data_IF_180307087785
#
_entry.id   IF_180307087785
#
_cell.length_a   1.000
_cell.length_b   1.000
_cell.length_c   1.000
_cell.angle_alpha   90.00
_cell.angle_beta   90.00
_cell.angle_gamma   90.00
#
_symmetry.space_group_name_H-M   'P 1'
#
loop_
_entity.id
_entity.type
_entity.pdbx_description
1 polymer ?
#
# COMPACT_ATOMS: atom_id res chain seq x y z
N UNK A 1 -8.49 18.92 18.64
CA UNK A 1 -9.62 17.93 18.08
C UNK A 1 -9.36 16.97 17.71
N UNK A 2 -10.36 15.82 17.59
CA UNK A 2 -10.45 14.46 17.69
C UNK A 2 -10.73 14.28 16.43
N UNK A 3 -10.00 13.49 15.99
CA UNK A 3 -10.14 12.54 14.31
C UNK A 3 -11.32 12.65 14.24
N UNK A 4 -12.23 12.27 14.37
CA UNK A 4 -13.36 12.16 13.66
C UNK A 4 -13.97 13.72 13.50
N UNK A 5 -13.73 14.74 14.30
CA UNK A 5 -14.17 16.52 14.07
C UNK A 5 -12.80 16.56 12.73
N UNK A 6 -11.61 16.19 12.78
CA UNK A 6 -10.74 16.55 11.71
C UNK A 6 -10.98 15.96 10.51
N UNK A 7 -11.98 14.75 10.41
CA UNK A 7 -12.47 14.34 8.99
C UNK A 7 -13.52 14.63 9.04
N UNK A 8 -14.80 15.56 9.29
CA UNK A 8 -15.55 16.11 9.00
C UNK A 8 -14.79 17.49 8.51
N UNK A 9 -14.60 17.87 9.37
CA UNK A 9 -14.01 19.51 8.57
C UNK A 9 -13.25 19.17 7.12
N UNK A 10 -13.05 18.05 7.22
CA UNK A 10 -11.85 17.69 5.96
C UNK A 10 -13.17 17.38 4.89
N UNK A 11 -13.99 16.71 5.12
CA UNK A 11 -15.28 16.05 4.39
C UNK A 11 -16.53 16.81 4.68
N UNK A 12 -16.49 18.80 4.14
CA UNK A 12 -17.49 19.12 4.79
C UNK A 12 -18.94 18.84 3.55
N UNK A 13 -18.61 18.46 2.87
CA UNK A 13 -19.66 17.73 1.51
C UNK A 13 -20.08 16.24 1.79
N UNK A 14 -19.61 16.02 2.83
CA UNK A 14 -19.87 14.32 2.81
C UNK A 14 -18.67 13.61 2.11
N UNK A 15 -18.66 12.07 1.98
CA UNK A 15 -17.79 11.11 1.47
C UNK A 15 -18.75 10.51 0.93
N UNK A 16 -18.40 10.44 -0.84
CA UNK A 16 -19.38 9.44 -1.58
C UNK A 16 -18.73 8.23 -1.83
N UNK A 17 -17.20 8.52 -2.10
CA UNK A 17 -15.74 7.05 -2.13
C UNK A 17 -15.72 6.81 -0.92
N UNK A 18 -15.30 5.44 0.33
CA UNK A 18 -14.80 5.31 0.85
C UNK A 18 -14.17 3.42 0.84
N UNK A 19 -12.91 3.45 0.76
CA UNK A 19 -11.66 2.60 -0.02
C UNK A 19 -11.79 1.72 1.79
N UNK A 20 -12.63 0.98 2.34
CA UNK A 20 -12.66 0.66 3.34
C UNK A 20 -11.08 -0.50 3.77
N UNK A 21 -10.05 -0.59 4.31
CA UNK A 21 -9.00 -1.70 4.59
C UNK A 21 -8.94 -1.91 6.27
N UNK A 22 -9.86 -0.68 6.99
CA UNK A 22 -8.90 -0.90 8.74
C UNK A 22 -10.47 -1.59 9.66
N UNK A 23 -11.38 -0.74 9.29
CA UNK A 23 -12.72 -1.02 10.34
C UNK A 23 -12.55 0.02 11.39
N UNK A 24 -12.90 -0.83 12.66
CA UNK A 24 -13.23 -0.11 14.02
C UNK A 24 -13.31 1.07 14.15
N UNK A 25 -12.53 2.28 14.32
CA UNK A 25 -12.92 3.48 14.96
C UNK A 25 -12.54 4.37 13.91
N UNK A 26 -11.73 4.10 12.90
CA UNK A 26 -11.67 4.30 11.57
C UNK A 26 -13.32 4.24 10.68
N UNK A 27 -13.42 3.60 11.07
CA UNK A 27 -15.19 3.82 10.40
C UNK A 27 -16.04 4.19 10.68
N UNK A 28 -15.98 4.20 12.81
CA UNK A 28 -17.42 4.78 12.81
C UNK A 28 -17.37 6.12 12.86
N UNK A 29 -15.97 6.50 12.65
CA UNK A 29 -15.85 8.32 12.30
C UNK A 29 -16.13 8.71 10.50
N UNK A 30 -15.76 7.68 9.99
CA UNK A 30 -16.62 7.39 8.36
C UNK A 30 -18.05 7.58 8.35
N UNK A 31 -18.82 6.43 8.98
CA UNK A 31 -20.08 5.75 8.65
C UNK A 31 -21.48 7.22 8.81
N UNK A 32 -20.91 7.91 9.92
CA UNK A 32 -21.76 9.56 10.13
C UNK A 32 -21.65 10.13 8.34
N UNK A 33 -20.45 10.42 7.85
CA UNK A 33 -20.42 11.10 6.82
C UNK A 33 -20.14 10.89 5.15
N UNK A 34 -20.49 9.35 5.35
CA UNK A 34 -21.23 8.66 3.82
C UNK A 34 -22.31 10.04 3.29
N UNK A 35 -22.17 9.66 2.19
CA UNK A 35 -23.49 10.52 1.00
C UNK A 35 -24.71 9.60 0.91
N UNK A 36 -25.55 9.77 0.61
CA UNK A 36 -26.57 8.84 -0.20
C UNK A 36 -26.01 8.18 -1.89
N UNK A 37 -26.51 7.14 -1.97
CA UNK A 37 -25.80 6.41 -2.54
C UNK A 37 -24.01 6.45 -2.96
N UNK A 38 -23.24 6.41 -1.64
CA UNK A 38 -21.69 6.15 -1.47
C UNK A 38 -21.65 4.61 -1.45
N UNK A 39 -20.70 4.53 -1.88
CA UNK A 39 -19.69 3.64 -2.31
C UNK A 39 -18.47 3.10 -1.41
N UNK A 40 -18.79 1.99 -0.86
CA UNK A 40 -18.00 1.52 0.29
C UNK A 40 -17.36 0.06 -0.30
N UNK A 41 -16.53 0.22 -1.42
CA UNK A 41 -15.51 -1.42 -1.27
C UNK A 41 -14.40 -1.31 -0.55
N UNK A 42 -14.92 -2.56 0.12
CA UNK A 42 -14.54 -3.69 1.15
C UNK A 42 -13.27 -4.70 1.00
N UNK A 43 -11.74 -3.80 1.34
CA UNK A 43 -11.05 -4.46 0.97
C UNK A 43 -10.39 -5.46 2.31
N UNK A 44 -10.23 -4.80 3.48
CA UNK A 44 -9.71 -5.26 4.19
C UNK A 44 -10.12 -4.41 5.66
N UNK A 45 -10.25 -5.06 6.98
CA UNK A 45 -10.23 -5.03 8.09
C UNK A 45 -9.68 -4.78 9.14
N UNK A 46 -8.05 -4.32 9.09
CA UNK A 46 -6.89 -4.70 9.55
C UNK A 46 -7.13 -4.31 11.37
N UNK A 47 -7.78 -2.99 11.81
CA UNK A 47 -7.80 -2.76 12.54
C UNK A 47 -8.48 -3.84 13.90
N UNK A 48 -9.37 -5.04 12.84
CA UNK A 48 -9.84 -6.12 13.83
C UNK A 48 -9.00 -7.65 14.05
N UNK A 49 -7.84 -8.01 13.28
CA UNK A 49 -7.02 -8.39 12.57
C UNK A 49 -6.38 -9.08 13.99
N UNK A 50 -6.33 -8.43 15.60
CA UNK A 50 -5.45 -9.35 15.93
C UNK A 50 -6.62 -8.72 17.93
N UNK A 51 -8.24 -8.70 17.25
CA UNK A 51 -8.90 -8.86 18.30
C UNK A 51 -9.03 -10.02 18.90
N UNK A 52 -9.29 -10.24 20.00
CA UNK A 52 -9.46 -12.02 20.76
C UNK A 52 -11.19 -11.75 20.85
N UNK A 53 -11.67 -10.99 20.24
CA UNK A 53 -13.72 -11.20 21.22
C UNK A 53 -14.32 -9.64 19.83
N UNK A 54 -15.63 -10.08 19.92
CA UNK A 54 -15.88 -8.66 19.77
C UNK A 54 -15.89 -7.61 20.53
N UNK A 55 -15.74 -6.05 20.39
CA UNK A 55 -16.00 -5.03 21.08
C UNK A 55 -17.03 -5.14 22.28
N UNK A 56 -17.02 -3.98 23.05
CA UNK A 56 -17.84 -4.14 24.07
C UNK A 56 -18.91 -2.89 23.79
N UNK A 57 -20.20 -3.19 24.20
CA UNK A 57 -20.95 -2.29 24.58
C UNK A 57 -22.46 -3.05 23.49
N UNK A 58 -23.15 -1.57 22.82
CA UNK A 58 -24.50 -2.62 22.60
C UNK A 58 -23.91 -3.11 21.23
N UNK A 59 -24.93 -3.74 20.42
CA UNK A 59 -24.88 -4.30 18.81
C UNK A 59 -25.27 -3.41 17.85
N UNK A 60 -24.14 -2.78 17.33
CA UNK A 60 -24.73 -1.85 16.08
C UNK A 60 -24.66 -2.15 14.68
N UNK A 61 -24.75 -3.70 14.76
CA UNK A 61 -25.59 -3.99 12.98
C UNK A 61 -26.44 -2.90 12.54
N UNK A 62 -27.74 -3.15 13.91
CA UNK A 62 -29.15 -2.56 12.85
C UNK A 62 -28.99 -1.01 12.82
N UNK A 63 -27.77 -0.40 13.41
CA UNK A 63 -27.21 1.18 13.15
C UNK A 63 -26.86 0.99 11.74
N UNK A 64 -25.86 0.56 11.31
CA UNK A 64 -25.27 -0.01 10.10
C UNK A 64 -26.33 -0.27 9.56
N UNK A 65 -27.22 -1.26 9.16
CA UNK A 65 -28.15 -1.75 8.35
C UNK A 65 -29.07 -0.53 8.32
N UNK A 66 -29.84 0.29 9.09
CA UNK A 66 -29.78 1.47 9.07
C UNK A 66 -29.56 2.64 8.32
N UNK A 67 -28.71 2.50 8.60
CA UNK A 67 -27.39 3.41 7.51
C UNK A 67 -27.57 3.70 6.11
N UNK A 68 -27.39 2.32 6.01
CA UNK A 68 -27.24 1.67 4.49
C UNK A 68 -28.54 1.87 3.81
N UNK A 69 -29.31 1.46 4.11
CA UNK A 69 -30.67 1.52 3.93
C UNK A 69 -31.49 2.70 3.48
N UNK A 70 -30.81 3.58 4.38
CA UNK A 70 -31.50 5.12 4.74
C UNK A 70 -30.67 5.60 3.40
N UNK A 71 -29.38 5.85 3.48
CA UNK A 71 -28.46 6.76 2.56
C UNK A 71 -28.82 5.47 1.39
N UNK A 72 -28.99 4.23 1.21
CA UNK A 72 -28.92 3.86 -0.10
C UNK A 72 -27.35 3.27 -0.69
N UNK A 73 -26.87 3.21 0.32
CA UNK A 73 -25.41 2.56 0.04
C UNK A 73 -24.82 0.97 -0.69
N UNK A 74 -23.75 1.37 -1.24
CA UNK A 74 -23.17 0.09 -2.00
C UNK A 74 -22.09 -0.29 -1.07
N UNK A 75 -22.15 -0.89 0.04
CA UNK A 75 -20.94 -2.05 0.61
C UNK A 75 -20.59 -3.36 0.25
N UNK A 76 -20.06 -3.73 -0.26
CA UNK A 76 -19.67 -4.56 -1.30
C UNK A 76 -17.61 -5.27 -0.32
N UNK A 77 -17.57 -6.42 -0.34
CA UNK A 77 -16.39 -6.92 -0.18
C UNK A 77 -16.21 -7.02 -1.65
N UNK A 78 -14.87 -7.61 -1.78
CA UNK A 78 -14.25 -8.04 -3.21
C UNK A 78 -12.38 -8.92 -2.66
N UNK A 79 -12.41 -9.56 -3.33
CA UNK A 79 -11.11 -10.83 -2.96
C UNK A 79 -10.30 -10.61 -4.00
N UNK A 80 -9.15 -9.78 -4.42
CA UNK A 80 -8.58 -9.36 -5.55
C UNK A 80 -7.95 -10.75 -6.46
N UNK A 81 -7.89 -11.91 -6.03
CA UNK A 81 -6.93 -12.94 -6.20
C UNK A 81 -8.14 -13.92 -6.96
N UNK A 82 -9.45 -13.96 -6.34
CA UNK A 82 -10.75 -14.69 -6.80
C UNK A 82 -11.50 -13.98 -8.11
N UNK A 83 -11.67 -12.21 -7.90
CA UNK A 83 -12.42 -11.94 -8.64
C UNK A 83 -12.30 -11.20 -9.77
N UNK A 84 -10.49 -10.74 -9.59
CA UNK A 84 -9.80 -9.82 -10.64
C UNK A 84 -8.60 -10.24 -11.38
N UNK A 85 -8.75 -11.96 -11.16
CA UNK A 85 -6.70 -12.35 -11.28
C UNK A 85 -6.75 -12.19 -12.76
N UNK A 86 -8.05 -12.33 -13.53
CA UNK A 86 -8.05 -11.99 -15.19
C UNK A 86 -7.67 -10.40 -15.93
N UNK A 87 -7.57 -9.80 -14.15
CA UNK A 87 -7.67 -8.70 -14.74
C UNK A 87 -6.57 -7.81 -14.68
N UNK A 88 -5.44 -9.03 -14.25
CA UNK A 88 -4.18 -8.08 -13.75
C UNK A 88 -2.97 -7.89 -14.76
N UNK A 89 -2.84 -8.58 -15.94
CA UNK A 89 -2.53 -8.24 -17.21
C UNK A 89 -2.97 -6.65 -17.69
N UNK A 90 -3.84 -6.33 -17.83
CA UNK A 90 -4.89 -4.92 -17.77
C UNK A 90 -4.35 -3.92 -16.78
N UNK A 91 -4.33 -4.21 -15.64
CA UNK A 91 -3.75 -3.65 -14.82
C UNK A 91 -2.39 -3.48 -14.52
N UNK A 92 -1.59 -4.55 -14.90
CA UNK A 92 0.28 -4.40 -14.96
C UNK A 92 0.56 -3.24 -15.87
N UNK A 93 -0.08 -3.06 -16.94
CA UNK A 93 0.38 -2.83 -18.14
C UNK A 93 -0.06 -1.16 -18.21
N UNK A 94 -1.09 -0.80 -17.59
CA UNK A 94 -1.85 1.24 -17.36
C UNK A 94 -1.20 1.24 -16.16
N UNK A 95 -0.90 0.74 -15.08
CA UNK A 95 -0.38 1.14 -13.78
C UNK A 95 1.14 1.34 -14.13
N UNK A 96 2.07 0.50 -15.27
CA UNK A 96 3.12 0.54 -15.52
C UNK A 96 3.93 2.05 -16.32
N UNK A 97 2.60 2.20 -16.85
CA UNK A 97 2.35 3.39 -17.88
C UNK A 97 2.20 4.37 -16.74
N UNK A 98 1.53 4.43 -16.15
CA UNK A 98 1.44 6.01 -14.93
C UNK A 98 2.49 6.02 -13.69
N UNK A 99 3.12 5.62 -13.86
CA UNK A 99 4.23 5.01 -12.80
C UNK A 99 5.96 6.10 -13.66
N UNK A 100 5.31 4.88 -15.07
CA UNK A 100 6.82 5.92 -16.30
C UNK A 100 6.60 7.29 -16.41
N UNK A 101 4.97 8.08 -16.53
CA UNK A 101 4.71 8.79 -16.73
C UNK A 101 4.84 10.20 -15.28
N UNK A 102 5.07 9.33 -14.40
CA UNK A 102 5.17 9.87 -12.90
C UNK A 102 3.64 10.61 -12.23
N UNK A 103 2.52 9.82 -13.13
CA UNK A 103 1.56 9.95 -12.51
C UNK A 103 1.10 9.50 -10.98
N UNK A 104 2.06 8.10 -11.01
CA UNK A 104 1.81 7.58 -9.50
C UNK A 104 3.41 7.37 -9.09
N UNK A 105 3.69 7.76 -7.71
CA UNK A 105 4.62 8.11 -6.85
C UNK A 105 4.01 6.90 -5.97
N UNK A 106 5.57 5.68 -5.85
CA UNK A 106 5.24 4.42 -5.26
C UNK A 106 6.28 4.66 -4.13
N UNK A 107 6.64 4.13 -2.50
CA UNK A 107 7.03 4.23 -1.67
C UNK A 107 7.33 2.60 -0.80
N UNK A 108 8.44 2.67 -0.94
CA UNK A 108 8.84 0.90 -0.59
C UNK A 108 9.87 1.54 0.82
N UNK A 109 9.44 0.08 2.09
CA UNK A 109 10.46 0.14 2.82
C UNK A 109 11.04 -1.39 2.53
N UNK A 110 12.11 -1.25 2.40
CA UNK A 110 13.09 -2.36 2.51
C UNK A 110 13.59 -3.13 3.48
N UNK A 111 13.56 -4.29 3.68
CA UNK A 111 14.19 -4.40 4.67
C UNK A 111 15.78 -5.91 4.50
N UNK A 112 16.82 -5.81 4.77
CA UNK A 112 17.33 -6.73 4.41
C UNK A 112 17.50 -7.75 5.15
N UNK A 113 17.97 -8.77 4.89
CA UNK A 113 17.79 -10.07 5.76
C UNK A 113 16.22 -11.10 5.85
N UNK A 114 16.33 -12.48 4.89
CA UNK A 114 15.08 -12.99 5.72
C UNK A 114 15.12 -12.89 7.15
N UNK A 115 15.82 -13.20 8.10
CA UNK A 115 15.96 -13.14 9.49
C UNK A 115 15.15 -12.24 10.36
N UNK A 116 14.95 -11.13 9.44
CA UNK A 116 14.54 -9.67 10.03
C UNK A 116 12.89 -9.89 9.77
N UNK A 117 12.43 -10.42 8.49
CA UNK A 117 11.28 -11.00 7.78
C UNK A 117 9.76 -10.89 9.36
N UNK A 118 10.15 -11.95 10.52
CA UNK A 118 9.33 -11.82 11.65
C UNK A 118 9.27 -10.70 12.13
N UNK A 119 10.12 -9.65 12.52
CA UNK A 119 10.17 -8.47 13.42
C UNK A 119 9.59 -7.34 12.14
N UNK A 120 10.00 -7.43 10.69
CA UNK A 120 9.30 -6.24 9.94
C UNK A 120 7.31 -7.03 10.10
N UNK A 121 7.63 -7.88 9.57
CA UNK A 121 5.72 -8.35 9.84
C UNK A 121 4.91 -7.73 11.29
N UNK A 122 5.49 -7.64 12.19
CA UNK A 122 5.34 -7.15 14.06
C UNK A 122 5.14 -5.70 13.55
N UNK A 123 6.17 -4.72 12.79
CA UNK A 123 6.17 -3.76 12.66
C UNK A 123 4.99 -3.16 11.60
N UNK A 124 4.78 -3.62 10.55
CA UNK A 124 3.70 -3.45 9.50
C UNK A 124 2.13 -4.15 10.32
N UNK A 125 2.13 -4.97 10.82
CA UNK A 125 1.39 -4.62 11.90
C UNK A 125 0.55 -3.61 13.12
N UNK A 126 1.49 -3.19 13.45
CA UNK A 126 1.63 -1.93 14.41
C UNK A 126 1.89 -0.72 13.59
N UNK A 127 1.90 -0.93 12.50
CA UNK A 127 1.75 0.39 11.76
C UNK A 127 3.03 1.28 11.40
N UNK A 128 4.00 0.59 12.15
CA UNK A 128 5.28 1.32 12.04
C UNK A 128 6.21 1.38 11.24
N UNK A 129 5.44 0.33 9.72
CA UNK A 129 6.01 0.89 8.05
C UNK A 129 5.75 1.83 7.77
N UNK A 130 6.06 2.21 6.75
CA UNK A 130 6.40 3.38 5.62
C UNK A 130 6.19 2.64 4.07
N UNK A 131 5.14 3.30 3.74
CA UNK A 131 4.63 2.87 2.57
C UNK A 131 4.58 1.16 2.26
N UNK A 132 4.69 0.34 1.27
CA UNK A 132 4.73 -1.20 1.07
C UNK A 132 5.93 -1.79 1.83
N UNK A 133 5.42 -2.69 2.44
CA UNK A 133 6.56 -3.65 3.42
C UNK A 133 7.14 -4.64 1.82
N UNK A 134 7.80 -4.89 1.57
CA UNK A 134 8.60 -5.45 0.65
C UNK A 134 9.43 -6.13 0.82
N UNK A 135 9.73 -7.65 0.77
CA UNK A 135 10.83 -8.31 1.13
C UNK A 135 11.48 -8.33 -0.47
N UNK A 136 13.08 -7.97 -0.88
CA UNK A 136 13.89 -7.31 -2.22
C UNK A 136 13.54 -8.87 -3.40
N UNK A 137 13.09 -9.54 -2.95
CA UNK A 137 12.90 -10.90 -3.86
C UNK A 137 12.31 -10.44 -5.06
N UNK A 138 10.96 -9.34 -4.87
CA UNK A 138 10.15 -9.03 -6.27
C UNK A 138 10.42 -7.92 -6.64
N UNK A 139 10.91 -6.99 -7.43
CA UNK A 139 10.96 -6.03 -7.88
C UNK A 139 12.98 -5.28 -8.86
N UNK A 140 12.81 -6.26 -9.84
CA UNK A 140 13.92 -5.50 -10.98
C UNK A 140 15.37 -6.85 -11.21
N UNK A 141 15.15 -7.33 -12.79
CA UNK A 141 15.76 -7.89 -13.08
C UNK A 141 17.17 -8.33 -12.42
N UNK A 142 17.89 -9.68 -11.73
CA UNK A 142 18.34 -10.66 -11.76
C UNK A 142 17.82 -11.69 -12.23
N UNK A 143 18.71 -12.36 -13.06
CA UNK A 143 18.46 -13.80 -13.80
C UNK A 143 19.09 -14.49 -12.51
N UNK A 144 18.83 -15.63 -11.87
CA UNK A 144 19.55 -16.85 -11.38
C UNK A 144 20.39 -17.31 -12.52
N UNK A 145 21.95 -17.39 -12.29
CA UNK A 145 22.65 -18.25 -13.37
C UNK A 145 22.95 -19.28 -11.94
N UNK A 146 22.67 -20.77 -11.91
CA UNK A 146 23.40 -22.10 -10.77
C UNK A 146 24.53 -21.84 -11.91
N UNK A 147 25.93 -21.37 -10.92
CA UNK A 147 26.55 -21.81 -11.09
C UNK A 147 26.85 -22.78 -10.18
N UNK A 148 26.71 -24.30 -10.60
CA UNK A 148 28.02 -25.48 -10.42
C UNK A 148 28.94 -25.09 -10.82
N UNK A 149 30.32 -25.95 -9.53
CA UNK A 149 31.25 -25.83 -10.07
C UNK A 149 32.54 -24.84 -9.50
N UNK A 150 33.31 -25.63 -8.22
CA UNK A 150 34.70 -25.35 -7.72
C UNK A 150 35.60 -24.50 -8.31
N UNK A 151 36.42 -24.01 -7.04
CA UNK A 151 37.35 -22.88 -7.18
C UNK A 151 38.73 -23.68 -7.81
N UNK A 152 40.07 -23.00 -7.33
CA UNK A 152 40.59 -22.25 -8.56
C UNK A 152 42.03 -22.75 -9.12
N UNK A 153 42.39 -22.45 -10.05
CA UNK A 153 43.97 -22.73 -10.56
C UNK A 153 44.04 -21.80 -12.04
N UNK A 154 45.45 -21.27 -12.14
CA UNK A 154 45.92 -20.37 -13.10
C UNK A 154 46.44 -20.81 -14.33
N UNK A 155 46.34 -19.72 -15.35
CA UNK A 155 47.63 -19.48 -16.24
C UNK A 155 46.99 -18.23 -17.10
N UNK A 156 48.62 -17.80 -17.60
CA UNK A 156 48.78 -16.36 -18.51
C UNK A 156 47.99 -16.91 -19.81
N UNK A 157 47.61 -15.40 -20.59
CA UNK A 157 48.52 -15.04 -21.69
C UNK A 157 47.64 -13.65 -22.79
N UNK A 158 48.69 -12.58 -22.80
CA UNK A 158 48.17 -11.56 -23.85
C UNK A 158 47.81 -11.70 -24.85
N UNK A 159 46.78 -10.33 -25.54
CA UNK A 159 46.64 -10.23 -26.55
C UNK A 159 45.92 -8.91 -26.82
N UNK A 160 46.00 -8.07 -28.03
CA UNK A 160 45.52 -6.96 -27.54
C UNK A 160 44.43 -6.34 -28.79
N UNK A 161 43.55 -5.16 -28.07
CA UNK A 161 42.91 -4.42 -29.12
C UNK A 161 41.35 -4.24 -28.86
N UNK A 162 41.08 -3.00 -28.02
CA UNK A 162 40.29 -1.91 -28.32
C UNK A 162 39.60 -1.15 -27.52
N UNK A 163 40.08 0.30 -26.84
CA UNK A 163 40.17 0.58 -26.05
C UNK A 163 38.17 1.11 -25.98
N UNK A 164 37.79 1.18 -25.16
CA UNK A 164 36.10 1.97 -24.88
C UNK A 164 36.45 2.70 -24.03
N UNK A 165 36.55 4.22 -23.70
CA UNK A 165 36.63 5.09 -22.84
C UNK A 165 35.42 5.07 -21.88
N UNK A 166 35.04 4.69 -20.94
CA UNK A 166 34.02 5.42 -19.89
C UNK A 166 33.83 6.05 -19.22
N UNK A 167 33.16 7.46 -19.78
CA UNK A 167 32.74 8.38 -18.47
C UNK A 167 32.17 7.80 -17.25
N UNK A 168 33.27 8.78 -16.01
CA UNK A 168 32.64 8.03 -14.82
C UNK A 168 31.85 9.86 -14.33
N UNK A 169 30.89 9.61 -14.36
CA UNK A 169 29.66 10.32 -13.86
C UNK A 169 29.66 10.04 -12.29
N UNK A 170 30.29 11.13 -11.44
CA UNK A 170 30.25 11.62 -10.13
C UNK A 170 28.76 11.89 -9.74
N UNK A 171 28.05 10.91 -9.31
CA UNK A 171 26.62 11.69 -8.35
C UNK A 171 27.12 12.07 -6.72
N UNK A 172 27.28 13.67 -6.64
CA UNK A 172 27.56 13.84 -5.07
C UNK A 172 26.21 13.94 -4.21
N UNK A 173 26.99 13.78 -3.22
CA UNK A 173 25.96 13.16 -1.48
C UNK A 173 25.28 14.66 -1.84
N UNK A 174 23.99 14.44 -1.90
CA UNK A 174 22.93 15.22 -1.12
C UNK A 174 22.63 14.81 0.53
N UNK A 175 22.61 15.80 1.11
CA UNK A 175 22.67 15.66 2.49
C UNK A 175 21.23 15.14 3.17
N UNK A 176 21.55 14.31 4.50
CA UNK A 176 20.27 13.43 4.56
C UNK A 176 19.84 14.25 6.47
N UNK A 177 19.28 15.48 6.58
CA UNK A 177 18.97 15.42 7.87
C UNK A 177 17.86 16.35 8.04
N UNK A 178 16.75 16.13 9.06
CA UNK A 178 15.64 16.75 8.91
C UNK A 178 14.08 16.43 7.83
N UNK A 179 13.94 15.32 8.11
CA UNK A 179 12.41 15.27 8.27
C UNK A 179 11.78 14.17 9.44
N UNK A 180 11.51 14.55 10.72
CA UNK A 180 11.66 13.74 12.36
C UNK A 180 10.42 14.43 12.37
N UNK A 181 8.15 14.26 12.17
CA UNK A 181 7.56 14.60 12.98
C UNK A 181 6.44 13.49 13.30
N UNK A 182 5.41 13.11 14.17
CA UNK A 182 4.92 12.01 14.39
C UNK A 182 3.37 12.66 13.01
N UNK A 183 3.19 11.57 12.19
CA UNK A 183 2.23 11.36 11.39
C UNK A 183 0.68 10.60 11.57
N UNK A 184 -0.88 10.88 11.40
CA UNK A 184 -1.46 10.07 12.05
C UNK A 184 -1.65 9.17 11.01
N UNK A 185 -2.48 7.59 10.96
CA UNK A 185 -2.39 6.97 10.22
C UNK A 185 -3.09 7.42 9.17
N UNK A 186 -2.66 6.71 7.91
CA UNK A 186 -3.28 7.34 6.20
C UNK A 186 -4.28 6.32 6.27
N UNK A 187 -5.98 6.78 6.38
CA UNK A 187 -6.99 6.54 5.54
C UNK A 187 -6.55 7.14 4.12
N UNK A 188 -7.00 6.94 3.23
CA UNK A 188 -6.81 7.01 1.70
C UNK A 188 -8.42 7.79 1.57
N UNK A 189 -8.63 9.02 1.30
CA UNK A 189 -10.55 9.19 0.77
C UNK A 189 -9.74 9.85 -0.28
N UNK A 190 -10.71 8.91 -1.70
CA UNK A 190 -10.43 9.48 -2.55
C UNK A 190 -11.64 9.83 -2.93
N UNK A 191 -11.25 11.44 -3.29
CA UNK A 191 -12.16 12.59 -4.10
C UNK A 191 -12.59 12.44 -4.93
N UNK A 192 -13.87 12.45 -6.30
CA UNK A 192 -14.21 12.01 -7.29
C UNK A 192 -13.65 11.25 -7.92
N UNK A 193 -13.27 10.49 -8.59
CA UNK A 193 -12.75 9.43 -9.69
C UNK A 193 -13.85 8.79 -10.15
N UNK A 194 -14.22 8.45 -11.71
CA UNK A 194 -14.82 8.37 -12.45
C UNK A 194 -14.94 7.05 -12.22
N UNK A 195 -15.04 6.12 -11.76
CA UNK A 195 -15.05 4.55 -11.47
C UNK A 195 -16.60 4.23 -11.81
N UNK A 196 -16.90 3.78 -13.09
CA UNK A 196 -17.80 3.30 -13.25
C UNK A 196 -18.01 1.66 -12.27
N UNK A 197 -18.67 1.76 -11.07
CA UNK A 197 -18.87 0.67 -10.34
C UNK A 197 -20.71 0.19 -10.32
#
# INVERSE_FOLDING_TARGET
MIFAEQLAQACPQGIDVYYENVGGKVFDAVLPLLNTAARVPVCGLVSGYNATGLPDGPDRLPLLMATILKKRIRMQGFIIGQDYGHRIAEFQQQMGRWVQEGKIKYREQLIDGLDQAPQALIGLLKGENFGKGGDPRRGGRLAWRASTEQAPFSAREKGPGIGVRRRRLTAGRADRQRLRGPHPASGVVLGRLPVRW
#
